data_IF_926182649749
#
_entry.id   IF_926182649749
#
_cell.length_a   1.000
_cell.length_b   1.000
_cell.length_c   1.000
_cell.angle_alpha   90.00
_cell.angle_beta   90.00
_cell.angle_gamma   90.00
#
_symmetry.space_group_name_H-M   'P 1'
#
loop_
_entity.id
_entity.type
_entity.pdbx_description
1 polymer ?
#
# COMPACT_ATOMS: atom_id res chain seq x y z
N UNK A 1 -0.04 -15.27 -18.94
CA UNK A 1 0.52 -15.38 -17.70
C UNK A 1 2.24 -16.01 -17.62
N UNK A 2 2.18 -17.48 -18.20
CA UNK A 2 3.39 -18.35 -18.36
C UNK A 2 4.58 -17.45 -19.27
N UNK A 3 4.01 -16.98 -20.71
CA UNK A 3 4.97 -16.38 -21.75
C UNK A 3 5.41 -15.22 -21.13
N UNK A 4 5.02 -14.33 -20.61
CA UNK A 4 4.82 -13.10 -19.86
C UNK A 4 6.18 -13.27 -18.56
N UNK A 5 6.07 -14.16 -17.80
CA UNK A 5 7.10 -14.58 -16.72
C UNK A 5 8.06 -15.20 -17.49
N UNK A 6 8.48 -16.04 -18.19
CA UNK A 6 9.18 -16.39 -19.22
C UNK A 6 10.36 -15.32 -19.80
N UNK A 7 9.62 -13.68 -20.10
CA UNK A 7 10.38 -12.67 -21.25
C UNK A 7 10.38 -11.64 -19.71
N UNK A 8 10.15 -11.86 -18.45
CA UNK A 8 9.98 -10.60 -17.99
C UNK A 8 11.27 -9.96 -17.64
N UNK A 9 12.28 -11.05 -17.34
CA UNK A 9 13.90 -10.80 -17.31
C UNK A 9 13.91 -9.45 -18.15
N UNK A 10 13.78 -9.40 -19.82
CA UNK A 10 14.02 -8.61 -20.38
C UNK A 10 13.20 -7.39 -20.28
N UNK A 11 12.38 -7.69 -20.07
CA UNK A 11 11.22 -6.40 -20.29
C UNK A 11 11.30 -5.28 -18.91
N UNK A 12 11.70 -5.83 -17.80
CA UNK A 12 11.72 -4.92 -16.57
C UNK A 12 12.77 -5.04 -15.89
N UNK A 13 13.54 -3.68 -15.14
CA UNK A 13 14.67 -3.85 -14.45
C UNK A 13 14.36 -4.17 -12.86
N UNK A 14 12.85 -3.97 -12.66
CA UNK A 14 12.47 -4.35 -11.50
C UNK A 14 10.90 -5.06 -11.73
N UNK A 15 10.56 -6.09 -10.85
CA UNK A 15 9.42 -6.85 -10.55
C UNK A 15 9.47 -7.25 -9.06
N UNK A 16 7.92 -6.78 -8.40
CA UNK A 16 7.81 -7.04 -7.10
C UNK A 16 6.37 -7.31 -7.52
N UNK A 17 6.06 -9.01 -6.87
CA UNK A 17 4.54 -9.61 -6.92
C UNK A 17 4.75 -9.49 -5.54
N UNK A 18 3.64 -10.05 -4.74
CA UNK A 18 3.39 -9.33 -3.37
C UNK A 18 1.34 -10.07 -3.64
N UNK A 19 1.05 -11.30 -3.07
CA UNK A 19 0.17 -11.79 -2.50
C UNK A 19 -0.66 -10.95 -1.45
N UNK A 20 -1.42 -10.13 -1.68
CA UNK A 20 -2.58 -9.67 -0.72
C UNK A 20 -3.54 -10.38 -0.22
N UNK A 21 -3.67 -10.47 1.56
CA UNK A 21 -5.44 -11.35 1.82
C UNK A 21 -5.99 -11.13 1.42
N UNK A 22 -6.33 -9.57 1.25
CA UNK A 22 -7.60 -9.16 0.53
C UNK A 22 -7.56 -8.32 -0.68
N UNK A 23 -8.33 -8.65 -1.64
CA UNK A 23 -7.86 -7.19 -3.07
C UNK A 23 -8.29 -6.01 -2.60
N UNK A 24 -7.28 -5.36 -3.28
CA UNK A 24 -7.70 -3.63 -3.15
C UNK A 24 -8.17 -2.71 -4.25
N UNK A 25 -9.17 -2.22 -4.00
CA UNK A 25 -9.34 -1.71 -5.39
C UNK A 25 -9.00 0.13 -5.32
N UNK A 26 -8.13 0.28 -4.76
CA UNK A 26 -7.32 1.31 -4.42
C UNK A 26 -6.05 1.38 -4.53
N UNK A 27 -5.00 2.18 -5.65
CA UNK A 27 -3.43 2.17 -4.85
C UNK A 27 -3.15 3.64 -5.49
N UNK A 28 -2.44 3.91 -4.21
CA UNK A 28 -1.82 5.41 -4.44
C UNK A 28 -0.09 5.42 -3.76
N UNK A 29 1.03 5.52 -4.17
CA UNK A 29 1.78 6.24 -3.86
C UNK A 29 2.04 7.43 -2.48
N UNK A 30 2.25 7.19 -1.43
CA UNK A 30 2.29 8.38 -0.59
C UNK A 30 3.63 9.52 -0.86
N UNK A 31 3.65 10.40 -1.21
CA UNK A 31 4.58 11.28 -1.64
C UNK A 31 6.08 11.24 -0.81
N UNK A 32 5.90 11.16 0.32
CA UNK A 32 7.34 10.91 1.39
C UNK A 32 8.36 9.65 1.14
N UNK A 33 9.26 9.46 0.94
CA UNK A 33 10.29 8.63 0.72
C UNK A 33 11.42 8.33 1.88
N UNK A 34 11.44 7.76 2.53
CA UNK A 34 12.69 7.16 3.61
C UNK A 34 13.83 6.62 3.38
N UNK A 35 14.69 7.24 3.61
CA UNK A 35 16.62 6.77 2.82
C UNK A 35 16.71 6.16 4.40
N UNK A 36 17.13 4.89 4.70
CA UNK A 36 17.09 4.45 5.75
C UNK A 36 18.97 4.62 6.15
N UNK A 37 19.76 5.61 7.26
CA UNK A 37 20.69 6.03 7.16
C UNK A 37 21.72 4.85 6.90
N UNK A 38 21.43 3.50 7.44
CA UNK A 38 22.15 2.41 7.70
C UNK A 38 21.80 1.38 6.68
N UNK A 39 21.18 1.61 5.43
CA UNK A 39 20.85 0.95 4.23
C UNK A 39 21.09 1.71 3.20
N UNK A 40 22.38 1.32 2.55
CA UNK A 40 22.69 2.14 1.20
C UNK A 40 22.01 1.01 0.24
N UNK A 41 21.01 0.15 -0.16
CA UNK A 41 21.16 -0.88 -0.47
C UNK A 41 19.49 -0.20 -1.16
N UNK A 42 18.84 0.35 -0.59
CA UNK A 42 17.39 0.76 -0.74
C UNK A 42 16.68 1.98 -0.65
N UNK A 43 15.50 2.15 -0.47
CA UNK A 43 14.79 2.99 -0.16
C UNK A 43 13.38 2.90 0.48
N UNK A 44 12.88 3.65 1.24
CA UNK A 44 11.26 2.83 1.75
C UNK A 44 10.49 3.56 1.50
N UNK A 45 9.48 3.50 -0.04
CA UNK A 45 8.13 4.00 -0.10
C UNK A 45 6.75 3.40 0.57
N UNK A 46 5.97 4.18 0.69
CA UNK A 46 4.74 4.04 0.96
C UNK A 46 3.21 3.99 -0.07
N UNK A 47 2.42 3.06 0.30
CA UNK A 47 1.43 2.80 -0.68
C UNK A 47 0.25 3.06 0.35
N UNK A 48 -0.55 3.87 -0.28
CA UNK A 48 -2.27 3.65 0.54
C UNK A 48 -2.97 2.03 -0.38
N UNK A 49 -3.58 1.64 0.08
CA UNK A 49 -4.28 0.29 -0.41
C UNK A 49 -5.92 0.59 0.66
N UNK A 50 -6.74 -0.55 0.31
CA UNK A 50 -7.87 -0.68 0.66
C UNK A 50 -8.15 -1.93 0.66
N UNK A 51 -9.13 -3.06 1.69
CA UNK A 51 -9.41 -4.14 1.52
C UNK A 51 -11.02 -4.27 0.78
N UNK A 52 -11.10 -5.26 -0.17
CA UNK A 52 -12.55 -5.31 -0.04
C UNK A 52 -12.64 -7.44 0.07
N UNK A 53 -13.55 -7.12 1.37
CA UNK A 53 -14.05 -8.37 2.01
C UNK A 53 -15.28 -8.42 1.65
N UNK A 54 -15.97 -9.86 1.74
CA UNK A 54 -17.49 -9.71 2.03
C UNK A 54 -17.76 -9.70 2.60
N UNK A 55 -17.79 -10.70 4.27
CA UNK A 55 -18.17 -10.62 5.47
C UNK A 55 -17.30 -10.02 6.73
N UNK A 56 -16.16 -9.95 6.44
CA UNK A 56 -15.31 -9.27 7.39
C UNK A 56 -14.65 -7.77 7.56
N UNK A 57 -13.87 -7.64 8.64
CA UNK A 57 -13.45 -6.05 9.08
C UNK A 57 -13.15 -5.52 7.92
N UNK A 58 -13.26 -4.14 6.34
CA UNK A 58 -12.37 -4.06 5.97
C UNK A 58 -11.64 -2.71 6.47
N UNK A 59 -10.46 -2.24 5.92
CA UNK A 59 -9.61 -1.49 6.33
C UNK A 59 -8.78 -1.11 5.25
N UNK A 60 -8.39 0.52 5.62
CA UNK A 60 -7.95 1.71 5.21
C UNK A 60 -6.13 0.90 5.41
N UNK A 61 -5.22 0.78 4.35
CA UNK A 61 -4.23 -0.01 4.98
C UNK A 61 -3.09 0.88 3.94
N UNK A 62 -1.73 1.25 5.18
CA UNK A 62 -0.78 1.63 4.63
C UNK A 62 0.11 0.41 4.74
N UNK A 63 1.41 0.37 3.26
CA UNK A 63 1.94 -0.80 3.04
C UNK A 63 3.42 -0.02 3.08
N UNK A 64 4.47 -0.41 3.48
CA UNK A 64 5.76 0.04 3.04
C UNK A 64 6.36 -1.14 2.01
N UNK A 65 6.94 -0.18 1.29
CA UNK A 65 7.27 -0.77 0.04
C UNK A 65 9.20 -0.51 0.32
N UNK A 66 10.05 -1.85 -0.02
CA UNK A 66 11.30 -1.36 0.16
C UNK A 66 11.97 -1.46 -1.77
N UNK A 67 12.72 0.05 -2.13
CA UNK A 67 12.49 -0.05 -3.51
C UNK A 67 14.20 -0.33 -4.01
N UNK A 68 15.02 -1.20 -4.39
CA UNK A 68 16.44 -0.63 -4.50
C UNK A 68 16.91 0.29 -5.00
N UNK A 69 17.78 0.92 -4.66
CA UNK A 69 18.55 2.73 -5.68
C UNK A 69 19.10 1.96 -6.65
N UNK A 70 19.03 2.92 -7.75
CA UNK A 70 19.43 2.65 -8.80
C UNK A 70 21.08 2.33 -8.77
N UNK A 71 21.74 1.16 -9.46
CA UNK A 71 23.05 0.95 -9.75
C UNK A 71 23.17 -0.38 -8.45
N UNK A 72 22.24 -1.08 -7.80
CA UNK A 72 22.71 -1.69 -6.40
C UNK A 72 22.70 -2.83 -7.17
N UNK A 73 21.06 -3.26 -8.42
CA UNK A 73 20.92 -4.57 -8.77
C UNK A 73 21.65 -5.08 -10.05
N UNK A 74 22.98 -4.68 -10.04
CA UNK A 74 23.19 -5.00 -10.60
C UNK A 74 24.72 -6.26 -10.87
N UNK A 75 24.78 -6.73 -10.03
CA UNK A 75 25.55 -7.96 -9.58
C UNK A 75 24.86 -9.35 -9.83
N UNK A 76 23.69 -9.72 -9.88
CA UNK A 76 22.94 -11.15 -9.91
C UNK A 76 22.54 -11.26 -11.22
N UNK A 77 23.48 -11.53 -12.01
CA UNK A 77 23.51 -12.11 -13.39
C UNK A 77 24.32 -13.44 -13.09
N UNK A 78 24.07 -14.27 -12.21
CA UNK A 78 24.81 -15.63 -12.13
C UNK A 78 23.33 -16.55 -12.06
N UNK A 79 23.52 -17.49 -13.41
CA UNK A 79 22.48 -18.37 -13.48
C UNK A 79 22.74 -19.44 -12.70
N UNK A 80 22.00 -19.64 -11.53
CA UNK A 80 21.74 -20.16 -11.05
C UNK A 80 19.99 -21.41 -11.44
N UNK A 81 21.22 -22.14 -13.03
CA UNK A 81 20.65 -23.53 -13.72
C UNK A 81 20.22 -24.55 -13.14
N UNK A 82 20.43 -24.96 -11.62
CA UNK A 82 20.19 -25.60 -10.90
C UNK A 82 19.61 -26.10 -9.93
N UNK A 83 18.74 -25.59 -9.25
CA UNK A 83 17.45 -25.57 -8.76
C UNK A 83 16.42 -25.60 -9.55
N UNK A 84 15.81 -26.71 -9.69
CA UNK A 84 14.44 -26.42 -10.85
C UNK A 84 13.26 -25.43 -10.55
N UNK A 85 13.45 -25.00 -9.45
CA UNK A 85 12.76 -23.54 -9.53
C UNK A 85 12.65 -22.54 -10.27
N UNK A 86 12.20 -22.10 -11.84
CA UNK A 86 12.00 -21.21 -12.71
C UNK A 86 11.37 -20.13 -11.69
N UNK A 87 12.08 -18.88 -11.31
CA UNK A 87 11.62 -17.34 -11.20
C UNK A 87 12.00 -16.84 -10.10
N UNK A 88 13.54 -17.45 -9.63
CA UNK A 88 13.62 -15.87 -8.37
C UNK A 88 14.61 -14.92 -9.21
N UNK A 89 14.22 -13.94 -9.43
CA UNK A 89 14.87 -12.88 -10.22
C UNK A 89 15.86 -12.25 -8.73
N UNK A 90 17.37 -11.97 -9.35
CA UNK A 90 18.19 -11.03 -8.20
C UNK A 90 18.14 -11.17 -6.89
N UNK A 91 18.88 -11.00 -6.39
CA UNK A 91 18.84 -11.11 -4.58
C UNK A 91 18.53 -10.03 -4.30
N UNK A 92 17.62 -9.13 -4.42
CA UNK A 92 17.26 -7.78 -3.12
C UNK A 92 16.06 -8.49 -2.85
N UNK A 93 16.02 -8.63 -1.58
CA UNK A 93 14.10 -8.92 -1.37
C UNK A 93 13.51 -7.71 -0.89
N UNK A 94 12.92 -7.31 -1.88
CA UNK A 94 12.17 -6.15 -2.40
C UNK A 94 10.90 -6.83 -1.50
N UNK A 95 10.95 -6.03 -0.22
CA UNK A 95 9.48 -6.71 1.05
C UNK A 95 8.41 -5.31 0.47
N UNK A 96 7.57 -6.10 1.27
CA UNK A 96 6.10 -5.62 0.81
C UNK A 96 5.32 -5.69 2.50
N UNK A 97 5.33 -4.83 3.39
CA UNK A 97 5.19 -5.07 4.52
C UNK A 97 4.01 -4.37 5.33
N UNK A 98 3.02 -4.83 5.79
CA UNK A 98 1.75 -3.54 5.92
C UNK A 98 2.39 -3.03 7.47
N UNK A 99 2.04 -1.76 7.38
CA UNK A 99 2.61 -0.50 8.54
C UNK A 99 1.66 -0.56 8.83
N UNK A 100 0.29 -0.14 8.80
CA UNK A 100 -1.00 0.42 9.25
C UNK A 100 -1.99 -0.51 8.48
N UNK A 101 -2.33 -0.79 9.74
CA UNK A 101 -4.32 -1.02 9.14
C UNK A 101 -5.48 -0.53 10.30
N UNK A 102 -6.51 0.43 9.40
CA UNK A 102 -7.39 1.28 10.44
C UNK A 102 -8.40 0.51 9.71
N UNK A 103 -9.37 0.19 10.78
CA UNK A 103 -10.60 0.43 10.63
C UNK A 103 -11.24 1.00 9.51
N UNK A 104 -12.03 0.12 8.77
CA UNK A 104 -12.74 0.77 7.46
C UNK A 104 -14.73 0.45 7.45
N UNK A 105 -15.60 1.67 7.48
CA UNK A 105 -17.33 1.34 7.43
C UNK A 105 -16.91 0.86 6.29
N UNK A 106 -17.57 -0.38 5.17
CA UNK A 106 -17.56 -1.26 4.03
C UNK A 106 -15.68 -0.99 2.95
N UNK A 107 -16.21 -1.78 2.10
CA UNK A 107 -14.82 -1.53 1.72
C UNK A 107 -14.46 -0.50 0.91
N UNK A 108 -13.06 0.32 0.44
CA UNK A 108 -12.66 0.85 0.33
C UNK A 108 -12.13 0.77 -1.10
N UNK A 109 -13.53 1.76 -1.69
CA UNK A 109 -13.77 1.49 -3.19
C UNK A 109 -12.67 2.71 -3.88
N UNK A 110 -11.93 4.21 -3.08
CA UNK A 110 -10.73 4.62 -3.63
C UNK A 110 -10.84 5.50 -2.34
N UNK A 111 -8.86 5.61 -1.99
CA UNK A 111 -8.98 6.27 -0.76
C UNK A 111 -7.44 7.28 -2.07
N UNK A 112 -7.52 8.58 -0.77
CA UNK A 112 -6.86 9.27 -1.87
C UNK A 112 -6.20 10.47 -0.70
N UNK A 113 -4.48 10.68 -0.86
CA UNK A 113 -3.99 11.43 0.25
C UNK A 113 -4.56 12.89 -0.60
N UNK A 114 -4.47 14.16 0.73
CA UNK A 114 -4.31 15.59 0.53
C UNK A 114 -2.77 15.72 -0.10
N UNK A 115 -3.15 16.82 -1.27
CA UNK A 115 -1.32 16.95 -1.57
C UNK A 115 -0.53 17.76 -0.36
N UNK A 116 -1.75 18.90 0.31
CA UNK A 116 -0.86 19.62 0.64
C UNK A 116 -1.10 19.38 2.15
N UNK A 117 -1.33 18.45 2.48
CA UNK A 117 -1.52 17.38 3.95
C UNK A 117 -1.37 15.97 3.66
N UNK A 118 -0.63 15.31 3.14
CA UNK A 118 -0.50 13.85 2.95
C UNK A 118 -0.86 13.39 4.17
N UNK A 119 -0.42 12.93 5.33
CA UNK A 119 -1.27 12.78 6.54
C UNK A 119 -2.87 12.66 6.43
N UNK A 120 -3.27 13.35 5.53
CA UNK A 120 -5.04 13.14 5.58
C UNK A 120 -4.97 12.53 4.51
N UNK A 121 -5.98 11.28 4.70
CA UNK A 121 -6.73 10.29 3.64
C UNK A 121 -7.92 10.41 3.58
N UNK A 122 -8.54 10.79 2.54
CA UNK A 122 -10.01 10.50 2.21
C UNK A 122 -10.62 9.41 1.37
N UNK A 123 -11.46 8.74 1.91
CA UNK A 123 -12.25 7.34 1.32
C UNK A 123 -13.45 7.56 0.80
N UNK A 124 -13.70 7.15 -0.36
CA UNK A 124 -15.10 6.44 -0.54
C UNK A 124 -15.03 5.14 -0.17
N UNK A 125 -16.47 4.71 0.56
CA UNK A 125 -17.37 3.39 0.30
C UNK A 125 -17.87 3.04 -0.20
N UNK A 126 -19.04 2.01 0.54
CA UNK A 126 -20.18 2.02 -0.37
C UNK A 126 -21.31 2.29 0.57
N UNK A 127 -21.31 3.34 1.24
CA UNK A 127 -21.78 4.51 2.21
C UNK A 127 -22.43 6.04 0.94
N UNK A 128 -23.10 6.80 1.24
CA UNK A 128 -22.81 7.83 0.81
C UNK A 128 -22.41 8.88 1.32
N UNK A 129 -21.24 8.75 2.86
CA UNK A 129 -20.11 9.41 3.17
C UNK A 129 -18.81 9.23 2.61
N UNK A 130 -18.29 10.03 2.50
CA UNK A 130 -16.66 10.16 2.52
C UNK A 130 -16.14 10.42 3.81
N UNK A 131 -15.42 9.85 3.91
CA UNK A 131 -14.62 9.86 5.24
C UNK A 131 -13.36 9.91 5.13
N UNK A 132 -12.53 10.37 6.13
CA UNK A 132 -11.33 11.67 6.23
C UNK A 132 -10.71 10.60 6.85
N UNK A 133 -9.41 10.09 6.77
CA UNK A 133 -8.72 9.39 8.38
C UNK A 133 -7.12 10.25 8.36
N UNK A 134 -6.61 10.69 9.34
CA UNK A 134 -5.20 11.05 9.53
C UNK A 134 -4.14 9.43 10.49
N UNK A 135 -3.67 9.61 9.18
CA UNK A 135 -2.96 8.22 9.60
C UNK A 135 -1.72 8.05 10.31
N UNK A 136 -0.94 9.78 10.51
CA UNK A 136 0.17 10.11 11.42
C UNK A 136 -0.11 9.89 12.86
N UNK A 137 -1.51 10.75 13.17
CA UNK A 137 -2.10 10.31 14.36
C UNK A 137 -1.95 8.41 14.96
N UNK A 138 -2.32 7.90 13.91
CA UNK A 138 -2.66 6.53 14.51
C UNK A 138 -1.39 5.49 14.51
N UNK A 139 -0.03 6.18 13.46
CA UNK A 139 1.48 5.32 13.29
C UNK A 139 2.25 5.44 14.88
N UNK A 140 1.64 6.52 15.57
CA UNK A 140 2.68 7.34 16.70
C UNK A 140 2.46 6.31 18.34
N UNK A 141 1.39 5.54 17.56
CA UNK A 141 0.94 4.71 18.92
C UNK A 141 1.31 3.22 19.01
N UNK A 142 1.89 2.44 19.68
CA UNK A 142 1.90 0.91 20.01
C UNK A 142 1.27 0.02 19.55
N UNK A 143 1.97 -0.76 18.82
CA UNK A 143 1.06 -1.63 18.27
C UNK A 143 0.02 -2.40 18.49
N UNK A 144 0.03 -2.77 20.03
CA UNK A 144 -1.10 -2.87 20.67
C UNK A 144 -2.44 -2.26 20.48
N UNK A 145 -2.03 -0.69 20.82
CA UNK A 145 -3.13 0.48 21.04
C UNK A 145 -3.89 0.64 19.31
N UNK A 146 -2.73 0.31 18.17
CA UNK A 146 -3.15 0.79 17.26
C UNK A 146 -4.61 -0.20 16.88
N UNK A 147 -4.70 -1.74 17.34
CA UNK A 147 -5.77 -2.30 17.02
C UNK A 147 -7.13 -2.34 18.02
N UNK A 148 -6.48 -1.40 19.22
CA UNK A 148 -7.84 -0.66 20.14
C UNK A 148 -8.43 -0.09 19.46
N UNK A 149 -7.71 1.06 19.01
CA UNK A 149 -8.75 2.43 18.18
C UNK A 149 -8.80 1.85 16.91
N UNK A 150 -8.70 1.19 16.70
CA UNK A 150 -9.94 0.31 15.06
C UNK A 150 -11.34 0.24 15.44
N UNK A 151 -11.45 0.35 16.99
CA UNK A 151 -13.01 -0.19 17.82
C UNK A 151 -13.29 1.29 17.96
N UNK A 152 -12.46 2.89 18.41
CA UNK A 152 -13.26 3.00 18.54
C UNK A 152 -12.93 4.57 17.53
N UNK A 153 -11.70 4.53 17.25
CA UNK A 153 -11.27 5.74 16.14
C UNK A 153 -11.90 5.68 15.13
N UNK A 154 -13.41 6.51 14.48
CA UNK A 154 -13.88 6.91 14.15
C UNK A 154 -12.99 7.67 13.01
N UNK A 155 -13.42 7.84 11.99
CA UNK A 155 -12.79 8.97 10.56
C UNK A 155 -12.72 10.08 11.62
N UNK A 156 -11.97 11.07 11.24
CA UNK A 156 -11.59 12.73 11.88
C UNK A 156 -12.87 13.14 11.63
N UNK A 157 -13.28 13.31 10.16
CA UNK A 157 -14.80 13.99 9.50
C UNK A 157 -15.50 12.89 8.70
N UNK A 158 -16.92 12.72 8.83
CA UNK A 158 -17.58 12.11 7.65
C UNK A 158 -17.93 13.56 6.93
N UNK A 159 -18.40 13.39 5.55
CA UNK A 159 -18.47 14.28 4.70
C UNK A 159 -19.82 13.67 3.87
N UNK A 160 -20.89 14.98 3.86
CA UNK A 160 -21.97 14.00 3.78
C UNK A 160 -22.47 15.34 2.71
N UNK A 161 -23.27 14.49 1.41
CA UNK A 161 -23.57 15.21 0.55
C UNK A 161 -24.37 14.40 -0.78
N UNK A 162 -24.11 13.46 -0.58
CA UNK A 162 -24.14 12.19 -1.40
C UNK A 162 -25.40 11.34 -1.08
N UNK A 163 -26.15 10.46 -2.34
CA UNK A 163 -27.12 9.58 -1.48
C UNK A 163 -26.82 8.19 -1.67
N UNK A 164 -25.77 8.01 -2.82
CA UNK A 164 -25.18 6.55 -2.98
C UNK A 164 -23.88 6.68 -2.82
N UNK A 165 -23.11 5.78 -2.71
CA UNK A 165 -21.88 5.23 -3.19
C UNK A 165 -20.79 5.95 -4.55
N UNK A 166 -20.06 5.63 -4.46
CA UNK A 166 -19.26 6.31 -6.15
C UNK A 166 -17.97 6.34 -5.40
N UNK A 167 -16.92 6.08 -6.51
CA UNK A 167 -15.48 6.01 -6.95
C UNK A 167 -14.63 7.09 -7.06
N UNK A 168 -14.87 8.12 -7.75
CA UNK A 168 -14.42 9.39 -8.08
C UNK A 168 -14.45 10.18 -6.54
N UNK A 169 -12.73 10.81 -6.50
CA UNK A 169 -12.52 11.56 -5.38
C UNK A 169 -11.25 12.22 -6.12
N UNK A 170 -10.98 13.16 -5.80
CA UNK A 170 -9.93 14.61 -6.15
C UNK A 170 -9.42 15.36 -5.11
N UNK A 171 -8.37 15.63 -4.67
CA UNK A 171 -8.18 16.92 -3.86
C UNK A 171 -7.66 17.58 -5.02
N UNK A 172 -7.87 19.17 -4.25
CA UNK A 172 -7.75 20.03 -4.79
C UNK A 172 -5.98 20.00 -4.76
N UNK A 173 -4.81 20.35 -5.49
CA UNK A 173 -3.35 20.37 -5.40
C UNK A 173 -2.83 21.68 -4.49
#
# INVERSE_FOLDING_TARGET
YKIWKKNSAFLYDLIMTHALEWPSLTVQWLPHVTKPEDSKEYTVHRLILGTHTSDEQNHLVIACVQIPKDGTATESTQYESERGEFGGFGLFNAKIEIELKINHDGEVNRARYMPQNPSLIATKSPSAEVLIFNHTKLSSLPKDQIVALSAENCPELRLRGHTKEGYGLSWNP
#
